data_IF_199684102044
#
_entry.id   IF_199684102044
#
_cell.length_a   1.000
_cell.length_b   1.000
_cell.length_c   1.000
_cell.angle_alpha   90.00
_cell.angle_beta   90.00
_cell.angle_gamma   90.00
#
_symmetry.space_group_name_H-M   'P 1'
#
loop_
_entity.id
_entity.type
_entity.pdbx_description
1 polymer ?
#
# COMPACT_ATOMS: atom_id res chain seq x y z
N UNK A 1 7.81 23.42 -6.70
CA UNK A 1 7.94 22.33 -5.42
C UNK A 1 6.97 21.06 -6.47
N UNK A 2 8.48 19.94 -6.65
CA UNK A 2 8.18 19.07 -7.23
C UNK A 2 8.02 17.67 -6.79
N UNK A 3 7.32 16.74 -6.88
CA UNK A 3 7.04 15.11 -6.88
C UNK A 3 7.29 13.95 -7.72
N UNK A 4 8.49 13.33 -6.66
CA UNK A 4 8.48 12.34 -7.63
C UNK A 4 7.71 10.78 -6.97
N UNK A 5 6.61 10.76 -7.95
CA UNK A 5 5.61 9.05 -7.02
C UNK A 5 6.51 7.74 -8.16
N UNK A 6 7.17 7.34 -7.43
CA UNK A 6 7.71 5.69 -7.09
C UNK A 6 6.40 4.75 -6.97
N UNK A 7 6.45 3.76 -8.36
CA UNK A 7 5.88 2.87 -8.31
C UNK A 7 5.94 1.19 -8.43
N UNK A 8 6.66 0.22 -7.50
CA UNK A 8 7.01 -0.84 -8.23
C UNK A 8 6.05 -2.13 -8.19
N UNK A 9 5.95 -2.57 -9.37
CA UNK A 9 4.21 -3.41 -9.70
C UNK A 9 5.04 -4.84 -9.98
N UNK A 10 4.62 -6.07 -9.81
CA UNK A 10 4.09 -7.02 -9.98
C UNK A 10 3.29 -7.85 -10.43
N UNK A 11 2.84 -8.48 -11.15
CA UNK A 11 1.56 -8.86 -11.75
C UNK A 11 -0.13 -8.42 -10.79
N UNK A 12 -0.05 -6.92 -11.22
CA UNK A 12 -1.24 -6.12 -10.73
C UNK A 12 -1.30 -5.43 -11.48
N UNK A 13 -1.63 -5.49 -13.02
CA UNK A 13 -1.60 -4.87 -13.91
C UNK A 13 -3.41 -3.90 -13.33
N UNK A 14 -4.44 -4.55 -12.79
CA UNK A 14 -5.78 -3.30 -12.46
C UNK A 14 -5.33 -2.86 -11.70
N UNK A 15 -4.98 -2.92 -10.62
CA UNK A 15 -4.75 -2.30 -9.35
C UNK A 15 -3.35 -1.06 -9.57
N UNK A 16 -2.87 -1.35 -9.86
CA UNK A 16 -1.88 -0.02 -10.53
C UNK A 16 -2.73 0.87 -11.46
N UNK A 17 -3.18 0.57 -12.24
CA UNK A 17 -3.67 1.52 -13.23
C UNK A 17 -4.64 2.49 -12.27
N UNK A 18 -5.54 1.88 -11.22
CA UNK A 18 -6.16 2.64 -10.20
C UNK A 18 -5.45 3.27 -9.58
N UNK A 19 -4.29 3.21 -8.99
CA UNK A 19 -2.87 3.73 -8.15
C UNK A 19 -3.11 4.87 -8.75
N UNK A 20 -2.37 4.75 -10.53
CA UNK A 20 -1.74 6.04 -10.94
C UNK A 20 -3.19 6.48 -11.23
N UNK A 21 -4.23 6.55 -11.24
CA UNK A 21 -5.43 7.33 -11.62
C UNK A 21 -5.95 8.34 -10.42
N UNK A 22 -5.19 6.99 -9.37
CA UNK A 22 -5.93 8.29 -8.33
C UNK A 22 -4.64 9.12 -8.03
N UNK A 23 -3.41 8.85 -7.92
CA UNK A 23 -2.34 9.97 -8.01
C UNK A 23 -2.30 11.26 -8.70
N UNK A 24 -2.72 10.90 -10.36
CA UNK A 24 -3.27 11.80 -11.43
C UNK A 24 -4.42 13.10 -11.06
N UNK A 25 -5.66 12.17 -10.12
CA UNK A 25 -6.47 13.14 -9.48
C UNK A 25 -6.10 14.07 -8.28
N UNK A 26 -5.09 13.12 -7.40
CA UNK A 26 -4.56 14.08 -6.51
C UNK A 26 -3.58 14.80 -6.81
N UNK A 27 -2.89 15.08 -7.40
CA UNK A 27 -1.85 15.46 -8.24
C UNK A 27 -2.21 16.92 -8.90
N UNK A 28 -3.16 17.00 -8.96
CA UNK A 28 -4.12 18.11 -9.60
C UNK A 28 -3.37 19.50 -8.78
N UNK A 29 -2.84 20.31 -9.79
CA UNK A 29 -2.09 21.73 -9.29
C UNK A 29 -0.43 21.44 -8.64
N UNK A 30 -0.14 20.24 -8.59
CA UNK A 30 1.13 19.33 -8.18
C UNK A 30 2.30 19.45 -9.69
N UNK A 31 2.89 20.07 -9.14
CA UNK A 31 4.17 19.78 -10.85
C UNK A 31 4.78 18.22 -9.84
N UNK A 32 4.93 17.36 -10.56
CA UNK A 32 4.88 16.21 -10.12
C UNK A 32 5.88 15.15 -11.82
N UNK A 33 5.83 13.83 -11.04
CA UNK A 33 6.15 12.79 -12.42
C UNK A 33 6.05 11.67 -11.19
N UNK A 34 5.59 10.33 -12.76
CA UNK A 34 5.01 9.14 -12.13
C UNK A 34 6.13 8.52 -12.76
N UNK A 35 6.89 7.19 -11.93
CA UNK A 35 7.87 6.59 -12.38
C UNK A 35 7.54 4.77 -11.96
N UNK A 36 6.74 4.40 -12.93
CA UNK A 36 6.26 2.73 -12.31
C UNK A 36 7.82 2.01 -12.72
N UNK A 37 8.35 1.09 -12.01
CA UNK A 37 9.15 -0.08 -12.14
C UNK A 37 8.49 -1.10 -12.33
N UNK A 38 8.20 -1.83 -13.62
CA UNK A 38 7.70 -3.44 -13.49
C UNK A 38 8.95 -4.56 -13.06
N UNK A 39 8.71 -5.03 -12.22
CA UNK A 39 9.46 -5.81 -11.36
C UNK A 39 9.68 -7.42 -12.07
N UNK A 40 9.32 -7.25 -13.52
CA UNK A 40 9.47 -8.47 -14.61
C UNK A 40 7.90 -9.49 -14.22
N UNK A 41 7.27 -8.76 -14.22
CA UNK A 41 6.18 -9.10 -14.76
C UNK A 41 5.52 -9.58 -15.87
N UNK A 42 4.89 -10.79 -15.14
CA UNK A 42 4.71 -12.24 -16.42
C UNK A 42 3.33 -11.63 -17.62
N UNK A 43 2.59 -10.73 -16.57
CA UNK A 43 1.34 -10.75 -17.67
C UNK A 43 1.73 -9.48 -18.40
N UNK A 44 0.77 -8.62 -19.34
CA UNK A 44 0.32 -8.09 -20.08
C UNK A 44 0.47 -6.08 -19.33
N UNK A 45 1.43 -6.14 -18.31
CA UNK A 45 1.02 -4.88 -17.34
C UNK A 45 1.85 -3.86 -17.99
N UNK A 46 3.43 -4.24 -18.76
CA UNK A 46 4.06 -3.39 -19.37
C UNK A 46 3.53 -2.47 -20.52
N UNK A 47 2.74 -3.27 -21.93
CA UNK A 47 2.42 -3.74 -22.87
C UNK A 47 1.57 -2.32 -22.32
N UNK A 48 0.30 -2.95 -21.40
CA UNK A 48 -0.88 -2.53 -21.07
C UNK A 48 -0.61 -0.52 -20.59
N UNK A 49 0.07 -0.18 -19.85
CA UNK A 49 0.98 0.97 -19.78
C UNK A 49 1.47 1.64 -20.45
N UNK A 50 1.77 1.27 -21.55
CA UNK A 50 2.81 1.81 -22.47
C UNK A 50 1.39 2.32 -23.62
N UNK A 51 0.22 1.59 -23.49
CA UNK A 51 -0.64 1.75 -24.57
C UNK A 51 -1.19 2.74 -23.95
N UNK A 52 -1.54 2.93 -22.37
CA UNK A 52 -2.94 3.46 -21.33
C UNK A 52 -2.14 4.99 -20.84
N UNK A 53 -1.36 5.28 -20.99
CA UNK A 53 -0.54 6.11 -20.44
C UNK A 53 0.52 7.23 -21.22
N UNK A 54 1.22 6.58 -21.90
CA UNK A 54 2.08 6.99 -23.07
C UNK A 54 2.82 7.69 -22.36
N UNK A 55 3.22 9.07 -22.71
CA UNK A 55 4.38 9.79 -22.05
C UNK A 55 4.14 10.47 -20.90
N UNK A 56 2.64 10.23 -20.17
CA UNK A 56 1.78 10.64 -18.59
C UNK A 56 2.71 10.00 -17.29
N UNK A 57 3.59 9.08 -17.60
CA UNK A 57 4.27 8.12 -16.79
C UNK A 57 5.45 7.52 -17.14
N UNK A 58 6.87 7.53 -16.70
CA UNK A 58 7.80 6.73 -16.91
C UNK A 58 7.85 5.14 -16.62
N UNK A 59 7.91 4.13 -17.35
CA UNK A 59 8.09 3.03 -17.27
C UNK A 59 9.58 1.72 -17.17
N UNK A 60 9.48 1.83 -16.15
CA UNK A 60 11.22 0.76 -16.27
C UNK A 60 10.95 -0.72 -16.34
N UNK A 61 11.56 -1.22 -17.32
CA UNK A 61 10.91 -2.30 -17.43
C UNK A 61 12.26 -3.26 -16.76
N UNK A 62 12.16 -4.40 -15.65
CA UNK A 62 13.48 -5.16 -15.17
C UNK A 62 13.13 -6.39 -15.59
N UNK A 63 14.26 -6.90 -15.89
CA UNK A 63 13.91 -8.32 -16.71
C UNK A 63 14.67 -9.56 -15.46
N UNK A 64 14.41 -9.31 -13.93
CA UNK A 64 14.49 -9.81 -13.16
C UNK A 64 13.36 -8.79 -11.85
N UNK A 65 13.19 -10.23 -11.11
CA UNK A 65 12.40 -9.24 -9.77
C UNK A 65 13.66 -8.72 -8.66
N UNK A 66 13.88 -7.59 -9.05
CA UNK A 66 14.85 -7.13 -7.72
C UNK A 66 13.90 -6.99 -6.45
N UNK A 67 13.03 -6.94 -5.80
CA UNK A 67 12.73 -6.82 -4.63
C UNK A 67 12.12 -5.28 -4.83
N UNK A 68 11.76 -5.22 -3.85
CA UNK A 68 10.68 -3.53 -3.33
C UNK A 68 11.76 -2.68 -3.46
N UNK A 69 13.53 -2.85 -2.22
CA UNK A 69 14.26 -1.70 -2.24
C UNK A 69 15.11 -1.07 -3.64
N UNK A 70 15.64 -2.50 -4.29
CA UNK A 70 16.33 -2.15 -5.23
C UNK A 70 15.25 -1.84 -5.95
N UNK A 71 14.15 -2.13 -6.77
CA UNK A 71 13.35 -1.78 -7.41
C UNK A 71 12.75 0.09 -7.43
N UNK A 72 12.51 0.44 -5.91
CA UNK A 72 12.11 1.64 -5.91
C UNK A 72 14.12 2.27 -5.85
N UNK A 73 15.29 1.60 -5.49
CA UNK A 73 16.00 2.44 -5.35
C UNK A 73 16.70 2.79 -7.13
N UNK A 74 16.04 2.22 -7.88
CA UNK A 74 16.54 2.29 -9.34
C UNK A 74 15.91 3.29 -10.17
N UNK A 75 14.21 4.32 -9.35
CA UNK A 75 13.37 4.70 -9.68
C UNK A 75 13.96 6.37 -9.16
N UNK A 76 14.42 5.98 -8.08
CA UNK A 76 15.49 7.29 -7.23
C UNK A 76 16.35 7.84 -7.86
N UNK A 77 17.17 6.91 -8.62
CA UNK A 77 18.41 7.01 -8.88
C UNK A 77 18.00 7.81 -10.66
N UNK A 78 16.91 6.97 -11.09
CA UNK A 78 16.86 7.50 -13.07
C UNK A 78 16.07 8.85 -12.53
N UNK A 79 15.23 9.06 -11.28
CA UNK A 79 14.90 10.34 -11.45
C UNK A 79 15.94 11.76 -11.01
N UNK A 80 16.66 11.07 -10.34
CA UNK A 80 17.93 12.42 -10.21
C UNK A 80 18.67 12.27 -11.40
N UNK A 81 18.87 11.37 -12.02
CA UNK A 81 19.96 11.15 -13.18
C UNK A 81 19.47 12.48 -14.76
N UNK A 82 18.28 12.46 -14.96
CA UNK A 82 17.54 13.42 -15.83
C UNK A 82 17.92 14.41 -15.48
N UNK A 83 18.43 15.52 -14.00
CA UNK A 83 18.57 16.26 -14.07
C UNK A 83 19.59 16.54 -13.95
N UNK A 84 20.69 15.98 -13.90
CA UNK A 84 22.40 15.92 -13.87
C UNK A 84 22.92 15.63 -15.41
N UNK A 85 22.32 15.31 -16.47
CA UNK A 85 22.34 14.93 -17.91
C UNK A 85 21.59 15.55 -18.33
N UNK A 86 20.18 16.64 -18.33
CA UNK A 86 19.88 17.62 -19.01
C UNK A 86 20.43 19.33 -19.10
N UNK A 87 20.46 19.36 -20.42
CA UNK A 87 20.39 21.01 -20.40
C UNK A 87 20.78 21.84 -19.31
N UNK A 88 21.98 22.77 -18.87
CA UNK A 88 21.36 23.76 -18.16
C UNK A 88 20.94 24.85 -18.41
N UNK A 89 20.18 24.96 -19.79
CA UNK A 89 19.58 25.84 -20.66
C UNK A 89 17.95 25.58 -19.82
N UNK A 90 17.27 24.19 -19.60
CA UNK A 90 15.84 23.83 -18.86
C UNK A 90 15.88 23.96 -17.53
N UNK A 91 16.78 24.47 -16.79
CA UNK A 91 16.17 24.78 -15.32
C UNK A 91 15.99 24.13 -14.31
N UNK A 92 15.84 22.58 -14.52
CA UNK A 92 15.17 20.98 -13.93
C UNK A 92 15.99 21.41 -13.06
N UNK A 93 15.26 21.58 -11.59
CA UNK A 93 16.01 20.69 -10.70
C UNK A 93 15.42 19.74 -9.84
N UNK A 94 15.91 18.87 -8.91
CA UNK A 94 15.50 17.44 -8.71
C UNK A 94 14.19 17.41 -7.95
N UNK A 95 13.17 16.50 -7.90
CA UNK A 95 12.44 17.03 -6.75
C UNK A 95 13.12 16.72 -5.33
N UNK A 96 12.17 17.42 -4.86
CA UNK A 96 12.23 18.13 -3.72
C UNK A 96 11.30 16.84 -2.49
N UNK A 97 10.47 15.94 -3.23
CA UNK A 97 10.11 14.91 -2.73
C UNK A 97 9.64 13.54 -3.21
N UNK A 98 9.65 12.70 -2.59
CA UNK A 98 9.69 11.54 -3.53
C UNK A 98 8.53 10.65 -2.82
N UNK A 99 7.95 10.35 -2.93
CA UNK A 99 6.49 8.72 -2.95
C UNK A 99 7.23 7.61 -3.48
N UNK A 100 7.22 7.06 -2.35
CA UNK A 100 6.88 5.66 -2.20
C UNK A 100 5.40 4.88 -2.07
N UNK A 101 5.19 4.23 -2.98
CA UNK A 101 3.49 3.95 -3.10
C UNK A 101 3.33 2.30 -3.79
N UNK A 102 2.87 1.78 -2.84
CA UNK A 102 2.30 0.46 -3.40
C UNK A 102 1.45 0.41 -4.66
N UNK A 103 1.23 -0.36 -5.63
CA UNK A 103 0.44 -0.55 -6.51
C UNK A 103 -0.65 -0.57 -6.35
N UNK A 104 -1.05 -1.94 -5.31
CA UNK A 104 -2.37 -2.09 -4.55
C UNK A 104 -3.09 -0.83 -3.67
N UNK A 105 -3.18 -0.05 -3.95
CA UNK A 105 -3.30 1.53 -3.34
C UNK A 105 -4.04 2.42 -4.11
N UNK A 106 -5.48 3.10 -3.26
CA UNK A 106 -5.35 4.51 -4.09
C UNK A 106 -5.75 5.29 -3.06
N UNK A 107 -5.34 6.27 -3.47
CA UNK A 107 -5.09 7.69 -2.65
C UNK A 107 -6.38 8.66 -2.88
N UNK A 108 -7.22 9.62 -2.11
CA UNK A 108 -8.02 10.28 -1.46
C UNK A 108 -7.40 12.01 -2.87
N UNK A 109 -8.37 12.68 -3.42
CA UNK A 109 -8.09 13.61 -4.18
C UNK A 109 -7.41 14.92 -3.23
N UNK A 110 -7.29 14.72 -2.07
CA UNK A 110 -6.79 16.30 -1.45
C UNK A 110 -5.36 15.33 -0.58
N UNK A 111 -5.32 14.21 -0.46
CA UNK A 111 -4.04 13.30 0.44
C UNK A 111 -2.91 13.93 -0.17
N UNK A 112 -2.27 14.25 -1.34
CA UNK A 112 -0.81 14.85 -1.50
C UNK A 112 -1.09 16.06 -1.28
N UNK A 113 -2.04 17.19 -1.20
CA UNK A 113 -1.85 18.36 -1.37
C UNK A 113 -1.71 18.48 0.78
N UNK A 114 -2.43 17.61 1.15
CA UNK A 114 -2.53 17.88 2.98
C UNK A 114 -1.20 17.17 3.48
N UNK A 115 -0.30 16.14 2.41
CA UNK A 115 0.62 15.73 2.89
C UNK A 115 1.99 16.56 2.72
N UNK A 116 1.67 17.43 1.58
CA UNK A 116 2.76 17.88 1.18
C UNK A 116 2.96 19.72 1.76
N UNK A 117 1.66 20.18 1.77
CA UNK A 117 1.42 21.25 3.11
C UNK A 117 2.18 21.11 4.61
N UNK A 118 1.84 19.57 4.79
CA UNK A 118 2.58 19.79 5.86
C UNK A 118 4.15 19.37 6.45
N UNK A 119 4.74 18.65 5.02
CA UNK A 119 6.24 19.03 4.76
C UNK A 119 6.68 20.33 5.01
N UNK A 120 6.08 21.55 4.07
CA UNK A 120 6.22 23.02 4.07
C UNK A 120 6.19 23.54 5.61
N UNK A 121 5.50 23.13 6.00
CA UNK A 121 5.55 23.93 7.37
C UNK A 121 6.23 23.20 8.78
N UNK A 122 6.70 21.89 8.37
CA UNK A 122 7.34 21.15 9.13
C UNK A 122 8.65 20.87 8.92
N UNK A 123 9.97 21.49 8.67
CA UNK A 123 11.39 21.06 7.89
C UNK A 123 11.84 19.71 8.42
N UNK A 124 11.76 19.67 10.07
CA UNK A 124 12.42 18.50 10.64
C UNK A 124 11.48 17.19 9.86
N UNK A 125 10.44 17.33 9.42
CA UNK A 125 9.59 16.25 8.86
C UNK A 125 10.48 15.41 7.69
N UNK A 126 11.07 14.08 8.13
CA UNK A 126 12.06 13.43 6.87
C UNK A 126 11.29 12.87 6.21
N UNK A 127 9.99 12.05 6.79
CA UNK A 127 9.17 11.61 6.05
C UNK A 127 7.88 11.32 6.89
N UNK A 128 6.80 11.24 5.63
CA UNK A 128 5.21 11.19 6.85
C UNK A 128 5.07 9.78 6.31
N UNK A 129 4.00 8.94 6.51
CA UNK A 129 2.61 8.13 6.40
C UNK A 129 1.45 8.65 6.58
N UNK A 130 0.46 7.75 6.30
CA UNK A 130 -1.52 8.55 6.57
C UNK A 130 -1.80 7.14 6.63
N UNK A 131 -2.90 8.46 7.00
CA UNK A 131 -4.51 6.98 7.43
C UNK A 131 -4.58 6.02 6.60
N UNK A 132 -4.29 4.81 6.39
CA UNK A 132 -4.57 3.82 5.84
C UNK A 132 -5.73 2.78 6.44
N UNK A 133 -6.73 2.86 5.11
CA UNK A 133 -7.87 2.07 5.07
C UNK A 133 -7.46 0.71 4.72
N UNK A 134 -8.35 -0.38 5.04
CA UNK A 134 -8.41 -1.44 4.54
C UNK A 134 -9.68 -1.36 4.07
N UNK A 135 -10.12 -2.51 2.73
CA UNK A 135 -10.89 -2.21 2.01
C UNK A 135 -12.41 -2.68 2.80
N UNK A 136 -12.40 -3.16 3.91
CA UNK A 136 -13.47 -3.04 4.87
C UNK A 136 -13.88 -1.84 5.37
N UNK A 137 -13.32 -0.72 5.20
CA UNK A 137 -13.71 0.45 5.49
C UNK A 137 -12.78 0.68 7.28
N UNK A 138 -11.99 -0.66 7.86
CA UNK A 138 -11.42 -0.07 8.86
C UNK A 138 -9.85 0.13 8.82
N UNK A 139 -9.81 0.97 10.00
CA UNK A 139 -8.21 1.91 10.11
C UNK A 139 -6.90 0.62 10.00
N UNK A 140 -6.42 0.77 8.90
CA UNK A 140 -4.83 -0.40 9.19
C UNK A 140 -4.19 0.60 10.18
N UNK A 141 -3.89 -0.67 11.68
CA UNK A 141 -2.80 -0.08 11.96
C UNK A 141 -1.75 0.08 12.18
N UNK A 142 -1.06 -0.51 10.76
CA UNK A 142 0.38 -0.14 10.67
C UNK A 142 0.51 1.61 9.68
N UNK A 143 -0.48 2.26 9.88
CA UNK A 143 -0.47 3.73 9.61
C UNK A 143 0.20 4.29 10.66
N UNK A 144 0.36 3.76 12.18
CA UNK A 144 1.27 4.40 13.36
C UNK A 144 1.66 3.36 13.81
N UNK A 145 2.93 3.32 13.54
CA UNK A 145 4.27 2.09 13.66
C UNK A 145 5.33 2.66 14.92
N UNK A 146 5.38 2.01 16.07
CA UNK A 146 6.77 1.84 16.91
C UNK A 146 7.88 1.82 16.31
N UNK A 147 9.24 1.49 16.46
CA UNK A 147 10.17 1.14 16.42
C UNK A 147 10.28 -0.32 17.37
N UNK A 148 10.26 -1.29 16.18
CA UNK A 148 10.65 -2.81 16.84
C UNK A 148 11.52 -2.87 17.28
N UNK A 149 11.91 -2.55 18.89
CA UNK A 149 12.96 -2.63 19.52
C UNK A 149 12.77 -3.70 19.95
N UNK A 150 13.81 -4.39 20.54
CA UNK A 150 13.79 -6.04 21.25
C UNK A 150 12.96 -6.35 22.33
N UNK A 151 12.52 -5.42 22.94
CA UNK A 151 11.41 -5.37 23.95
C UNK A 151 10.00 -4.71 23.47
N UNK A 152 9.82 -3.99 22.41
CA UNK A 152 8.59 -3.63 21.81
C UNK A 152 8.09 -5.23 21.04
N UNK A 153 9.01 -5.55 20.16
CA UNK A 153 9.33 -6.86 19.46
C UNK A 153 8.63 -7.88 20.30
N UNK A 154 9.13 -8.11 21.95
CA UNK A 154 8.90 -9.01 22.86
C UNK A 154 7.36 -9.05 22.68
N UNK A 155 7.36 -7.74 23.77
CA UNK A 155 6.09 -7.35 23.93
C UNK A 155 4.92 -7.59 22.76
N UNK A 156 5.28 -7.31 21.97
CA UNK A 156 4.14 -7.78 20.72
C UNK A 156 4.02 -9.09 20.32
N UNK A 157 5.04 -10.13 20.44
CA UNK A 157 4.65 -11.39 20.45
C UNK A 157 4.05 -12.15 21.28
N UNK A 158 4.19 -11.35 23.05
CA UNK A 158 2.86 -11.72 23.86
C UNK A 158 1.75 -11.37 23.77
N UNK A 159 1.28 -10.23 22.57
CA UNK A 159 -0.04 -10.13 22.78
C UNK A 159 -0.31 -8.74 22.99
N UNK A 160 0.65 -7.78 23.67
CA UNK A 160 1.39 -6.45 23.82
C UNK A 160 0.98 -5.80 22.83
N UNK A 161 0.16 -5.36 22.01
CA UNK A 161 0.53 -4.72 20.51
C UNK A 161 0.43 -2.86 20.36
N UNK A 162 -0.02 -2.30 21.88
CA UNK A 162 0.17 -0.81 21.89
C UNK A 162 0.98 -0.01 21.81
N UNK A 163 2.74 -0.22 22.03
CA UNK A 163 3.26 0.50 21.37
C UNK A 163 3.98 0.15 20.53
N UNK A 164 3.72 -1.17 19.95
CA UNK A 164 4.01 -1.53 18.44
C UNK A 164 2.71 -0.78 17.81
N UNK A 165 1.41 -0.23 17.75
CA UNK A 165 1.02 0.00 16.82
C UNK A 165 0.67 1.85 17.12
N UNK A 166 1.56 1.99 18.39
CA UNK A 166 1.10 3.80 18.77
C UNK A 166 -0.09 3.98 18.34
N UNK A 167 -0.98 2.72 19.60
CA UNK A 167 -2.47 3.35 19.68
C UNK A 167 -2.90 4.59 20.69
N UNK A 168 -1.77 5.24 21.42
CA UNK A 168 -1.94 6.45 22.28
C UNK A 168 -2.28 7.80 21.37
N UNK A 169 -1.57 7.58 19.73
CA UNK A 169 -2.12 8.55 18.76
C UNK A 169 -3.21 9.07 18.36
N UNK A 170 -4.08 9.67 18.25
CA UNK A 170 -5.52 10.11 18.06
C UNK A 170 -5.55 9.62 16.14
N UNK A 171 -6.60 9.46 15.21
CA UNK A 171 -6.78 8.98 13.86
C UNK A 171 -6.89 10.25 13.31
N UNK A 172 -7.37 11.56 13.77
CA UNK A 172 -8.09 12.55 13.35
C UNK A 172 -7.01 13.67 13.41
N UNK A 173 -5.78 13.65 14.36
CA UNK A 173 -4.89 14.16 14.21
C UNK A 173 -3.15 14.14 13.62
N UNK A 174 -2.31 14.69 13.06
CA UNK A 174 -0.60 14.34 12.85
C UNK A 174 0.04 14.12 14.41
N UNK A 175 0.57 13.35 14.17
CA UNK A 175 1.79 12.80 15.39
C UNK A 175 2.91 12.31 14.48
N UNK A 176 3.71 12.58 15.82
CA UNK A 176 5.29 11.65 15.41
C UNK A 176 4.95 10.33 15.54
N UNK A 177 5.69 9.40 14.80
CA UNK A 177 5.90 8.09 14.99
C UNK A 177 7.31 7.91 14.35
N UNK A 178 7.24 6.51 14.99
CA UNK A 178 8.93 6.24 14.62
C UNK A 178 8.97 5.26 13.18
N UNK A 179 8.01 4.48 12.72
CA UNK A 179 8.03 3.84 11.53
C UNK A 179 7.09 3.98 10.38
N UNK A 180 7.56 4.48 9.14
CA UNK A 180 6.72 4.77 8.16
C UNK A 180 5.84 3.50 7.41
N UNK A 181 4.97 3.38 6.70
CA UNK A 181 4.72 2.53 5.98
C UNK A 181 5.05 2.21 4.40
N UNK A 182 5.51 1.57 4.08
CA UNK A 182 6.55 1.21 2.69
C UNK A 182 4.67 1.43 2.13
N UNK A 183 3.64 0.98 2.16
CA UNK A 183 2.45 1.46 1.19
C UNK A 183 2.14 2.93 1.20
N UNK A 184 2.66 3.68 1.46
CA UNK A 184 2.53 5.23 1.48
C UNK A 184 3.69 5.91 2.32
N UNK A 185 5.04 6.36 1.14
CA UNK A 185 6.15 6.76 1.92
C UNK A 185 6.38 7.79 1.51
N UNK A 186 6.21 8.66 2.05
CA UNK A 186 6.21 10.77 1.50
C UNK A 186 8.05 10.67 2.16
N UNK A 187 8.66 10.89 1.43
CA UNK A 187 10.02 11.32 1.97
C UNK A 187 10.18 12.82 1.57
N UNK A 188 11.02 13.33 2.11
CA UNK A 188 12.03 14.77 1.87
C UNK A 188 13.40 14.32 0.91
N UNK A 189 13.40 15.02 -0.03
CA UNK A 189 14.43 14.21 -0.97
C UNK A 189 15.99 14.61 -0.08
N UNK A 190 16.48 16.04 0.84
CA UNK A 190 17.47 16.13 1.35
C UNK A 190 17.67 15.41 2.64
N UNK A 191 16.64 14.54 3.07
CA UNK A 191 16.63 14.07 4.34
C UNK A 191 16.89 12.59 3.55
N UNK A 192 16.73 11.89 2.28
CA UNK A 192 16.80 10.72 1.64
C UNK A 192 18.26 10.74 1.68
N UNK A 193 18.65 11.95 0.93
CA UNK A 193 20.01 11.99 0.19
C UNK A 193 21.02 12.16 1.60
N UNK A 194 20.79 12.67 2.53
CA UNK A 194 21.51 12.65 4.02
C UNK A 194 21.71 11.02 4.40
N UNK A 195 20.68 10.49 4.86
CA UNK A 195 20.69 9.21 4.98
C UNK A 195 20.80 8.09 4.05
N UNK A 196 20.55 7.98 2.91
CA UNK A 196 20.83 6.82 1.51
C UNK A 196 19.83 6.82 1.71
N UNK A 197 19.70 5.63 0.58
CA UNK A 197 18.20 5.17 -0.22
C UNK A 197 17.77 3.62 0.46
N UNK A 198 17.08 3.11 0.30
CA UNK A 198 16.86 2.06 0.97
C UNK A 198 17.69 0.51 1.03
N UNK A 199 17.65 0.11 2.24
CA UNK A 199 19.10 -0.84 2.21
C UNK A 199 18.60 -2.37 1.35
N UNK A 200 19.21 -2.73 0.25
CA UNK A 200 19.18 -3.36 -0.73
C UNK A 200 19.46 -4.68 -0.13
N UNK A 201 19.80 -5.01 1.33
CA UNK A 201 19.98 -6.25 1.90
C UNK A 201 18.49 -7.22 1.70
N UNK A 202 17.46 -5.77 2.27
CA UNK A 202 16.08 -6.03 1.93
C UNK A 202 15.42 -6.38 1.11
N UNK A 203 15.48 -7.69 0.46
CA UNK A 203 14.86 -8.29 -0.65
C UNK A 203 12.76 -7.57 -0.57
N UNK A 204 12.46 -8.08 0.83
CA UNK A 204 10.84 -7.05 0.79
C UNK A 204 10.79 -7.22 2.62
N UNK A 205 9.95 -6.23 3.08
CA UNK A 205 9.63 -6.03 4.12
C UNK A 205 11.11 -5.66 4.66
N UNK A 206 10.80 -4.72 6.00
CA UNK A 206 11.92 -4.12 6.68
C UNK A 206 12.77 -3.11 6.05
N UNK A 207 12.22 -3.01 5.06
CA UNK A 207 13.48 -1.73 4.55
C UNK A 207 12.78 -0.52 4.76
N UNK A 208 11.76 -0.16 5.19
CA UNK A 208 10.55 1.06 5.30
C UNK A 208 11.16 1.26 7.14
N UNK A 209 10.80 0.15 7.72
CA UNK A 209 11.63 0.22 9.72
C UNK A 209 12.99 0.83 9.71
N UNK A 210 14.14 -0.01 8.27
CA UNK A 210 15.26 0.68 8.23
C UNK A 210 15.55 2.00 7.75
N UNK A 211 14.62 2.52 7.13
CA UNK A 211 14.99 3.90 6.61
C UNK A 211 14.47 4.81 7.59
N UNK A 212 13.26 4.52 8.23
CA UNK A 212 12.66 5.23 9.38
C UNK A 212 13.00 5.50 9.93
N UNK A 213 14.03 4.40 10.79
CA UNK A 213 15.11 4.16 11.70
C UNK A 213 16.63 4.85 11.91
N UNK A 214 16.72 5.04 10.81
CA UNK A 214 17.87 5.75 10.18
C UNK A 214 17.56 7.54 9.91
N UNK A 215 16.59 7.64 9.62
CA UNK A 215 15.81 9.20 9.67
C UNK A 215 15.93 9.85 10.94
N UNK A 216 15.39 8.94 12.10
CA UNK A 216 15.71 9.25 13.35
C UNK A 216 16.74 9.61 13.58
N UNK A 217 17.94 8.48 13.39
CA UNK A 217 19.06 8.79 13.99
C UNK A 217 19.50 10.00 13.19
N UNK A 218 19.26 10.31 12.57
CA UNK A 218 20.11 11.88 11.48
C UNK A 218 19.34 13.06 12.17
N UNK A 219 18.69 12.71 12.97
CA UNK A 219 17.32 13.77 13.96
C UNK A 219 16.40 14.26 13.22
N UNK A 220 15.99 13.78 11.85
CA UNK A 220 14.73 14.13 11.54
C UNK A 220 13.64 13.30 12.04
N UNK A 221 12.34 13.37 11.68
CA UNK A 221 11.35 13.56 12.38
C UNK A 221 10.45 12.39 11.57
N UNK A 222 9.70 11.35 11.98
CA UNK A 222 9.05 10.62 11.32
C UNK A 222 6.99 11.11 11.78
N UNK A 223 6.67 11.61 10.75
CA UNK A 223 4.97 11.78 11.12
C UNK A 223 4.45 11.00 9.96
N UNK A 224 2.94 10.80 11.27
CA UNK A 224 1.62 10.61 10.42
C UNK A 224 0.95 11.34 10.78
N UNK A 225 0.21 11.51 9.36
CA UNK A 225 -0.94 12.65 8.78
C UNK A 225 -2.30 12.06 8.38
N UNK A 226 -3.37 12.57 8.81
CA UNK A 226 -4.56 12.03 8.69
C UNK A 226 -5.15 11.97 7.06
N UNK A 227 -4.20 12.17 6.15
CA UNK A 227 -4.47 11.97 4.63
C UNK A 227 -5.01 10.42 4.31
N UNK A 228 -6.29 10.27 3.57
CA UNK A 228 -6.40 8.68 3.77
C UNK A 228 -6.15 8.25 2.31
N UNK A 229 -5.74 7.11 2.56
CA UNK A 229 -5.42 6.32 0.99
C UNK A 229 -6.60 5.01 1.67
N UNK A 230 -6.65 3.88 0.78
CA UNK A 230 -6.77 2.72 0.74
C UNK A 230 -5.61 1.19 0.62
N UNK A 231 -5.46 0.22 0.91
CA UNK A 231 -4.24 -0.11 0.61
C UNK A 231 -5.60 -1.31 0.49
N UNK A 232 -5.23 -2.40 -0.30
CA UNK A 232 -5.95 -3.44 -1.01
C UNK A 232 -5.00 -5.00 0.17
N UNK A 233 -3.81 -5.03 0.33
CA UNK A 233 -2.61 -5.14 0.76
C UNK A 233 -2.93 -7.22 0.28
N UNK A 234 -2.16 -7.71 -0.67
CA UNK A 234 -1.42 -8.81 -0.39
C UNK A 234 -1.77 -9.32 -1.92
N UNK A 235 -2.07 -8.65 -2.85
CA UNK A 235 -2.75 -8.49 -4.65
C UNK A 235 -0.75 -8.78 -5.06
N UNK A 236 -0.28 -8.51 -4.54
CA UNK A 236 1.58 -8.92 -5.27
C UNK A 236 2.26 -10.48 -4.31
N UNK A 237 1.44 -11.04 -3.21
CA UNK A 237 2.10 -11.46 -2.21
C UNK A 237 0.86 -12.66 -1.75
N UNK A 238 1.10 -13.71 -1.80
CA UNK A 238 0.59 -14.66 -1.45
C UNK A 238 0.92 -14.65 0.08
N UNK A 239 0.19 -14.09 1.40
CA UNK A 239 1.28 -14.78 2.92
C UNK A 239 0.84 -15.77 3.26
N UNK A 240 0.09 -16.87 2.98
CA UNK A 240 0.64 -18.49 3.21
C UNK A 240 1.68 -18.60 2.31
N UNK A 241 2.38 -18.62 2.01
CA UNK A 241 3.79 -19.18 0.96
C UNK A 241 4.82 -19.37 1.82
N UNK A 242 5.01 -19.79 1.56
CA UNK A 242 7.21 -20.77 2.04
C UNK A 242 7.56 -19.29 2.38
N UNK A 243 7.71 -18.86 0.74
CA UNK A 243 8.29 -17.85 0.71
C UNK A 243 7.99 -16.54 1.11
N UNK A 244 7.03 -16.35 1.24
CA UNK A 244 6.06 -15.41 2.63
C UNK A 244 7.02 -15.25 3.97
N UNK A 245 6.72 -16.78 4.39
CA UNK A 245 7.60 -16.49 5.66
C UNK A 245 8.59 -16.80 6.02
N UNK A 246 9.38 -17.16 5.33
CA UNK A 246 11.02 -17.29 4.51
C UNK A 246 11.64 -15.67 4.76
N UNK A 247 10.93 -14.88 3.76
CA UNK A 247 11.21 -13.47 3.13
C UNK A 247 10.96 -11.99 4.63
N UNK A 248 9.70 -12.68 5.16
CA UNK A 248 9.50 -12.00 6.00
C UNK A 248 10.81 -12.11 6.97
N UNK A 249 11.22 -13.49 8.36
CA UNK A 249 11.80 -13.40 9.11
C UNK A 249 13.00 -13.26 8.70
N UNK A 250 13.73 -12.87 7.31
CA UNK A 250 15.06 -12.85 7.18
C UNK A 250 14.42 -11.40 7.48
N UNK A 251 14.05 -10.94 6.78
CA UNK A 251 13.99 -9.19 7.00
C UNK A 251 13.98 -8.94 8.15
N UNK A 252 13.35 -9.14 9.24
CA UNK A 252 13.79 -9.15 10.93
C UNK A 252 14.86 -9.51 11.31
N UNK A 253 15.80 -10.21 10.65
CA UNK A 253 17.28 -11.10 10.92
C UNK A 253 18.18 -10.10 10.41
N UNK A 254 17.72 -9.27 9.48
CA UNK A 254 18.89 -8.42 9.27
C UNK A 254 18.57 -7.66 9.64
N UNK A 255 17.22 -6.60 9.80
CA UNK A 255 16.80 -5.64 10.95
C UNK A 255 17.71 -5.45 12.47
N UNK A 256 17.65 -6.47 12.68
CA UNK A 256 18.33 -6.45 14.29
C UNK A 256 19.65 -7.25 14.26
N UNK A 257 20.28 -7.93 13.10
CA UNK A 257 21.95 -7.57 12.82
C UNK A 257 22.28 -6.25 12.84
N UNK A 258 22.06 -5.70 12.15
CA UNK A 258 22.30 -4.22 11.15
C UNK A 258 22.05 -2.95 12.81
N UNK A 259 21.32 -3.29 13.43
CA UNK A 259 20.73 -2.11 14.46
C UNK A 259 20.94 -2.76 15.82
N UNK A 260 21.05 -3.90 15.88
CA UNK A 260 21.32 -4.21 17.26
C UNK A 260 22.40 -5.57 17.78
N UNK A 261 22.73 -5.83 16.52
CA UNK A 261 23.91 -6.67 16.17
C UNK A 261 24.92 -6.17 17.66
N UNK A 262 25.72 -5.59 18.09
CA UNK A 262 26.04 -4.97 19.20
C UNK A 262 25.60 -5.61 20.55
N UNK A 263 24.59 -5.75 20.82
CA UNK A 263 23.88 -6.07 22.19
C UNK A 263 24.28 -7.37 22.58
N UNK A 264 24.70 -7.49 23.91
CA UNK A 264 25.46 -8.74 24.54
C UNK A 264 24.68 -10.16 23.95
N UNK A 265 24.97 -10.99 23.76
CA UNK A 265 24.95 -12.68 23.59
C UNK A 265 23.81 -13.05 24.59
N UNK A 266 23.59 -12.56 25.76
CA UNK A 266 22.23 -12.76 26.09
C UNK A 266 20.97 -12.09 25.96
N UNK A 267 21.37 -11.09 25.67
CA UNK A 267 20.03 -10.49 24.80
C UNK A 267 19.42 -10.59 23.16
N UNK A 268 20.97 -10.87 22.24
CA UNK A 268 20.38 -11.40 21.15
C UNK A 268 20.27 -13.06 20.92
N UNK A 269 20.65 -13.66 21.42
CA UNK A 269 20.00 -15.22 21.55
C UNK A 269 18.49 -15.36 21.97
N UNK A 270 17.92 -15.06 22.84
CA UNK A 270 17.05 -15.21 22.91
C UNK A 270 16.09 -14.94 21.86
N UNK A 271 16.24 -13.41 21.59
CA UNK A 271 15.36 -12.63 20.05
C UNK A 271 15.77 -13.50 19.02
N UNK A 272 16.73 -14.25 19.06
CA UNK A 272 16.73 -15.36 17.82
C UNK A 272 15.91 -16.34 17.57
N UNK A 273 15.80 -17.12 18.91
CA UNK A 273 15.16 -18.13 19.51
C UNK A 273 13.76 -17.66 19.30
N UNK A 274 13.43 -16.61 19.13
CA UNK A 274 11.75 -16.55 19.48
C UNK A 274 11.44 -16.18 17.66
N UNK A 275 12.54 -15.64 17.24
CA UNK A 275 12.02 -15.71 16.06
C UNK A 275 12.13 -16.77 15.35
N UNK A 276 13.29 -17.68 14.99
CA UNK A 276 13.25 -18.90 14.72
C UNK A 276 11.97 -19.65 15.09
N UNK A 277 11.61 -19.58 16.20
CA UNK A 277 10.39 -20.67 17.07
C UNK A 277 9.12 -19.89 16.37
N UNK A 278 9.09 -18.57 16.04
CA UNK A 278 7.75 -17.93 15.91
C UNK A 278 7.58 -18.59 13.85
N UNK A 279 8.93 -18.85 13.55
CA UNK A 279 8.74 -19.21 11.82
C UNK A 279 8.47 -20.63 11.60
N UNK A 280 9.19 -21.27 12.37
CA UNK A 280 8.63 -22.70 12.52
C UNK A 280 7.32 -23.23 13.16
N UNK A 281 6.67 -22.24 13.81
CA UNK A 281 4.97 -22.54 14.19
C UNK A 281 4.07 -21.89 13.30
N UNK A 282 4.91 -20.50 12.50
CA UNK A 282 4.17 -20.37 11.03
C UNK A 282 4.28 -21.46 9.43
N UNK A 283 5.39 -22.10 9.85
CA UNK A 283 5.51 -23.48 8.93
C UNK A 283 4.71 -24.65 9.34
N UNK A 284 4.30 -24.51 10.28
CA UNK A 284 3.86 -26.16 10.78
C UNK A 284 2.48 -25.48 10.51
N UNK A 285 2.08 -24.49 10.48
CA UNK A 285 0.40 -23.67 10.13
C UNK A 285 -0.18 -24.23 8.82
N UNK A 286 1.31 -23.43 8.33
CA UNK A 286 1.14 -23.64 6.57
C UNK A 286 0.80 -25.09 6.11
N UNK A 287 1.90 -26.12 6.99
CA UNK A 287 1.86 -27.70 6.78
C UNK A 287 0.39 -28.03 7.15
N UNK A 288 -0.04 -28.07 8.31
CA UNK A 288 -1.56 -28.32 8.42
C UNK A 288 -2.52 -27.64 8.03
N UNK A 289 -2.33 -26.69 7.24
CA UNK A 289 -3.51 -26.36 6.03
C UNK A 289 -3.35 -26.86 5.01
N UNK A 290 -2.40 -26.94 4.60
CA UNK A 290 -2.21 -27.80 3.33
C UNK A 290 -2.21 -29.07 3.35
N UNK A 291 -2.48 -29.76 4.72
CA UNK A 291 -3.17 -31.38 4.81
C UNK A 291 -4.29 -31.48 4.89
N UNK A 292 -4.66 -30.21 5.70
CA UNK A 292 -6.42 -30.39 5.82
C UNK A 292 -6.67 -29.87 4.13
N UNK A 293 -6.72 -29.35 3.56
CA UNK A 293 -6.71 -28.63 2.06
C UNK A 293 -7.01 -30.22 1.46
N UNK A 294 -5.28 -31.04 1.57
CA UNK A 294 -5.00 -32.01 0.82
C UNK A 294 -6.08 -33.61 1.25
N UNK A 295 -6.88 -33.25 2.81
CA UNK A 295 -7.65 -34.33 2.83
C UNK A 295 -9.22 -33.61 2.61
N UNK A 296 -9.70 -32.66 2.25
CA UNK A 296 -10.82 -32.35 1.38
C UNK A 296 -11.54 -31.78 2.16
N UNK A 297 -10.69 -31.40 3.44
CA UNK A 297 -11.17 -30.49 4.53
C UNK A 297 -11.05 -28.73 3.50
N UNK A 298 -11.51 -28.45 2.36
CA UNK A 298 -11.87 -27.67 1.54
C UNK A 298 -12.41 -26.24 2.60
N UNK A 299 -11.64 -25.03 2.36
CA UNK A 299 -12.26 -23.83 3.10
C UNK A 299 -13.54 -23.97 2.64
N UNK A 300 -14.85 -23.53 3.29
CA UNK A 300 -16.43 -23.16 3.43
C UNK A 300 -15.99 -22.58 2.45
N UNK A 301 -16.99 -23.01 1.35
CA UNK A 301 -17.17 -21.85 -0.20
C UNK A 301 -17.33 -20.94 0.50
N UNK A 302 -16.82 -19.92 -0.26
CA UNK A 302 -17.07 -18.87 -0.31
C UNK A 302 -18.31 -18.01 0.03
N UNK A 303 -18.59 -17.59 1.18
CA UNK A 303 -19.96 -17.32 1.26
C UNK A 303 -20.29 -16.42 -0.51
N UNK A 304 -21.54 -16.63 -0.68
CA UNK A 304 -21.68 -15.74 -1.97
C UNK A 304 -21.75 -14.28 -1.80
N UNK A 305 -20.79 -13.62 -2.13
CA UNK A 305 -20.74 -12.24 -1.69
C UNK A 305 -21.70 -11.02 -2.61
N UNK A 306 -22.22 -10.78 -1.98
CA UNK A 306 -23.61 -9.85 -2.25
C UNK A 306 -22.79 -8.78 -2.99
N UNK A 307 -22.89 -8.53 -4.10
CA UNK A 307 -22.46 -7.50 -4.56
C UNK A 307 -23.43 -5.89 -5.14
N UNK A 308 -22.62 -4.71 -4.91
CA UNK A 308 -23.99 -3.80 -4.46
C UNK A 308 -23.43 -2.67 -5.67
N UNK A 309 -24.00 -2.36 -6.91
CA UNK A 309 -23.28 -1.26 -7.40
C UNK A 309 -24.48 -0.07 -7.36
N UNK A 310 -23.41 0.89 -7.48
CA UNK A 310 -23.88 2.01 -7.39
C UNK A 310 -22.95 3.38 -7.81
N UNK A 311 -24.00 4.06 -9.03
CA UNK A 311 -23.66 4.82 -9.97
C UNK A 311 -24.11 5.32 -11.26
N UNK A 312 -23.33 5.78 -12.08
CA UNK A 312 -24.17 6.30 -13.48
C UNK A 312 -25.07 5.47 -13.89
N UNK A 313 -26.05 5.79 -14.73
CA UNK A 313 -26.76 4.38 -15.28
C UNK A 313 -26.03 3.81 -16.21
N UNK A 314 -25.27 4.27 -17.21
CA UNK A 314 -23.87 3.87 -18.10
C UNK A 314 -23.40 2.33 -17.72
N UNK A 315 -22.89 3.40 -16.30
CA UNK A 315 -22.06 1.86 -15.79
C UNK A 315 -23.00 0.78 -15.02
N UNK A 316 -24.15 1.34 -14.90
CA UNK A 316 -24.88 0.01 -14.09
C UNK A 316 -25.63 -0.86 -15.02
N UNK A 317 -25.94 -0.18 -16.03
CA UNK A 317 -25.79 -1.04 -17.86
C UNK A 317 -24.95 -2.12 -17.81
N UNK A 318 -23.35 -1.56 -18.04
CA UNK A 318 -22.76 -2.37 -18.17
C UNK A 318 -22.49 -3.53 -17.20
N UNK A 319 -22.60 -3.01 -15.59
CA UNK A 319 -22.18 -3.88 -14.76
C UNK A 319 -23.21 -5.04 -14.58
N UNK A 320 -24.23 -4.40 -15.22
CA UNK A 320 -25.52 -5.59 -15.33
C UNK A 320 -25.29 -6.78 -16.63
N UNK A 321 -24.87 -6.42 -17.42
CA UNK A 321 -24.23 -7.35 -17.96
C UNK A 321 -22.81 -8.50 -17.87
N UNK A 322 -21.93 -8.00 -17.16
CA UNK A 322 -20.70 -8.27 -16.37
C UNK A 322 -21.21 -9.31 -15.36
N UNK A 323 -22.07 -8.82 -14.15
CA UNK A 323 -22.81 -9.45 -13.93
C UNK A 323 -23.84 -10.92 -14.22
N UNK A 324 -24.28 -10.62 -15.37
CA UNK A 324 -25.11 -11.79 -15.80
C UNK A 324 -24.09 -12.37 -16.07
N UNK A 325 -23.23 -12.37 -17.18
CA UNK A 325 -22.30 -13.12 -17.57
C UNK A 325 -21.49 -14.30 -16.26
N UNK A 326 -20.84 -13.71 -15.24
CA UNK A 326 -19.97 -14.24 -14.37
C UNK A 326 -20.72 -14.75 -13.29
N UNK A 327 -22.58 -14.70 -13.81
CA UNK A 327 -23.40 -15.64 -12.12
C UNK A 327 -23.04 -14.46 -11.00
N UNK A 328 -23.01 -13.19 -10.74
CA UNK A 328 -22.95 -12.65 -9.62
C UNK A 328 -24.26 -12.07 -9.03
N UNK A 329 -24.29 -12.32 -7.56
CA UNK A 329 -25.39 -12.38 -7.05
C UNK A 329 -25.40 -10.40 -6.68
N UNK A 330 -26.07 -9.64 -7.20
CA UNK A 330 -25.83 -8.46 -7.98
C UNK A 330 -26.84 -7.35 -7.48
N UNK A 331 -26.94 -6.39 -7.04
CA UNK A 331 -28.08 -5.10 -6.64
C UNK A 331 -26.98 -4.13 -7.74
N UNK A 332 -28.50 -3.51 -7.58
CA UNK A 332 -27.83 -1.88 -8.40
C UNK A 332 -28.52 -0.88 -8.10
N UNK A 333 -27.94 -0.05 -7.46
CA UNK A 333 -28.81 1.28 -7.21
C UNK A 333 -28.24 2.81 -8.06
N UNK A 334 -28.93 3.36 -8.01
CA UNK A 334 -28.77 4.95 -8.11
C UNK A 334 -28.48 5.78 -7.64
N UNK A 335 -27.44 6.57 -8.11
CA UNK A 335 -27.17 7.72 -7.05
C UNK A 335 -28.36 7.90 -5.85
N UNK A 336 -29.33 8.45 -6.66
CA UNK A 336 -30.45 8.96 -5.63
C UNK A 336 -30.88 8.45 -4.47
N UNK A 337 -30.43 6.66 -4.35
CA UNK A 337 -30.93 5.28 -3.46
C UNK A 337 -29.93 5.58 -2.49
N UNK A 338 -28.54 6.36 -3.05
CA UNK A 338 -27.50 5.99 -2.04
C UNK A 338 -27.64 6.35 -0.90
N UNK A 339 -28.42 6.79 0.29
CA UNK A 339 -28.94 6.95 1.44
C UNK A 339 -29.62 5.97 1.96
N UNK A 340 -30.12 5.02 0.81
CA UNK A 340 -30.82 3.88 1.74
C UNK A 340 -30.18 2.99 1.47
N UNK A 341 -29.19 2.82 0.50
CA UNK A 341 -28.20 1.98 0.70
C UNK A 341 -27.40 1.06 1.92
N UNK A 342 -27.23 1.72 2.90
CA UNK A 342 -26.53 0.82 4.48
C UNK A 342 -27.92 0.20 5.17
N UNK A 343 -29.23 0.72 4.70
CA UNK A 343 -30.22 -0.16 5.35
C UNK A 343 -30.22 -1.66 4.55
N UNK A 344 -29.90 -1.60 3.23
CA UNK A 344 -30.49 -2.59 2.62
C UNK A 344 -29.13 -4.03 2.30
N UNK A 345 -27.88 -2.83 3.06
CA UNK A 345 -26.88 -3.90 2.77
C UNK A 345 -26.92 -5.07 3.37
N UNK A 346 -26.65 -6.57 3.39
CA UNK A 346 -26.22 -7.69 3.91
C UNK A 346 -24.60 -7.29 4.58
N UNK A 347 -24.51 -7.63 6.28
CA UNK A 347 -23.01 -7.73 6.44
C UNK A 347 -22.07 -8.40 5.28
N UNK A 348 -21.04 -8.25 5.39
CA UNK A 348 -19.91 -8.43 4.50
C UNK A 348 -20.23 -8.39 2.85
N UNK A 349 -21.31 -7.41 2.77
CA UNK A 349 -21.34 -6.92 1.21
C UNK A 349 -20.41 -6.93 0.64
N UNK A 350 -20.10 -6.53 -0.95
CA UNK A 350 -18.95 -5.71 -2.11
C UNK A 350 -19.95 -4.56 -2.32
N UNK A 351 -19.76 -2.68 -2.01
CA UNK A 351 -20.31 -2.28 -2.56
C UNK A 351 -18.93 -1.80 -3.59
N UNK A 352 -19.88 -1.74 -4.66
CA UNK A 352 -18.99 -1.29 -6.35
C UNK A 352 -19.13 0.47 -7.17
N UNK A 353 -18.44 0.73 -6.53
CA UNK A 353 -18.39 2.36 -6.60
C UNK A 353 -18.32 2.90 -8.63
N UNK A 354 -19.05 3.54 -8.91
CA UNK A 354 -18.38 3.98 -10.32
C UNK A 354 -17.80 4.93 -10.24
N UNK A 355 -15.88 4.41 -10.54
CA UNK A 355 -14.79 5.43 -10.11
C UNK A 355 -15.41 6.65 -11.67
N UNK A 356 -15.96 6.96 -12.30
CA UNK A 356 -16.39 8.30 -13.18
C UNK A 356 -17.52 9.21 -11.95
N UNK A 357 -18.02 8.62 -11.34
CA UNK A 357 -18.90 9.39 -10.42
C UNK A 357 -18.57 10.04 -9.54
N UNK A 358 -17.81 8.63 -8.43
CA UNK A 358 -17.39 8.52 -7.31
C UNK A 358 -15.74 9.32 -6.96
N UNK A 359 -15.52 10.25 -6.25
CA UNK A 359 -14.17 10.51 -5.75
C UNK A 359 -13.70 9.32 -5.17
N UNK A 360 -12.29 9.24 -4.90
CA UNK A 360 -11.85 8.23 -3.98
C UNK A 360 -12.26 8.89 -2.51
N UNK A 361 -11.50 9.62 -2.02
CA UNK A 361 -12.20 10.59 -0.83
C UNK A 361 -13.68 10.21 -0.52
N UNK A 362 -14.76 10.42 -1.20
CA UNK A 362 -16.02 9.81 -0.86
C UNK A 362 -16.16 8.26 -0.78
N UNK A 363 -15.64 7.31 -1.93
CA UNK A 363 -15.51 5.79 -1.12
C UNK A 363 -15.02 5.66 -0.46
N UNK A 364 -13.89 6.04 0.35
CA UNK A 364 -13.42 5.86 1.13
C UNK A 364 -14.66 6.11 2.74
N UNK A 365 -14.94 7.30 2.70
CA UNK A 365 -15.87 7.85 3.38
C UNK A 365 -16.90 7.44 3.96
N UNK A 366 -17.41 7.03 2.77
CA UNK A 366 -19.09 6.29 2.68
C UNK A 366 -18.49 4.93 3.33
N UNK A 367 -17.66 3.90 3.07
CA UNK A 367 -17.40 2.68 3.17
C UNK A 367 -16.87 2.95 4.71
N UNK A 368 -15.95 3.69 5.11
CA UNK A 368 -15.68 3.74 6.67
C UNK A 368 -17.14 3.92 7.50
N UNK A 369 -17.96 5.02 7.03
CA UNK A 369 -19.45 5.48 7.54
C UNK A 369 -20.25 4.26 8.40
N UNK A 370 -20.42 3.04 7.16
CA UNK A 370 -21.10 1.72 7.20
C UNK A 370 -20.61 0.62 7.93
N UNK A 371 -19.27 1.04 8.57
CA UNK A 371 -18.93 0.00 9.92
C UNK A 371 -18.86 -0.85 10.58
N UNK A 372 -20.78 -0.90 10.79
CA UNK A 372 -21.28 -1.51 11.52
C UNK A 372 -21.86 -2.86 10.66
N UNK A 373 -21.80 -2.59 9.73
CA UNK A 373 -21.84 -3.56 8.17
C UNK A 373 -20.75 -4.42 7.71
N UNK A 374 -19.85 -3.67 8.21
CA UNK A 374 -18.59 -3.89 7.48
C UNK A 374 -18.59 -4.20 6.05
N UNK A 375 -19.21 -3.41 5.34
CA UNK A 375 -18.83 -3.43 3.53
C UNK A 375 -17.51 -3.42 2.73
N UNK A 376 -17.16 -4.35 1.78
CA UNK A 376 -15.92 -4.25 1.30
C UNK A 376 -15.99 -3.59 0.15
N UNK A 377 -15.08 -2.43 -0.03
CA UNK A 377 -15.06 -1.59 -1.10
C UNK A 377 -14.67 -2.40 -2.32
N UNK A 378 -15.32 -2.62 -3.26
CA UNK A 378 -14.99 -2.24 -4.59
C UNK A 378 -15.07 -0.92 -5.49
N UNK A 379 -14.80 -1.31 -6.96
CA UNK A 379 -14.62 -0.31 -8.05
C UNK A 379 -14.53 -0.81 -9.18
N UNK A 380 -15.48 0.15 -10.13
CA UNK A 380 -15.90 -0.59 -11.38
C UNK A 380 -15.68 0.68 -12.14
N UNK A 381 -14.90 0.14 -13.10
CA UNK A 381 -14.44 1.56 -14.33
C UNK A 381 -14.86 0.77 -15.58
N UNK A 382 -15.82 2.06 -16.46
CA UNK A 382 -16.47 1.94 -17.66
C UNK A 382 -15.10 1.24 -18.75
N UNK A 383 -14.21 2.60 -18.16
CA UNK A 383 -13.33 2.04 -19.57
C UNK A 383 -12.17 0.79 -19.27
N UNK A 384 -12.10 0.05 -18.15
CA UNK A 384 -11.48 -1.18 -17.95
C UNK A 384 -12.24 -2.34 -18.32
N UNK A 385 -13.66 -1.95 -18.14
CA UNK A 385 -14.60 -3.20 -18.02
C UNK A 385 -14.65 -4.04 -16.91
N UNK A 386 -14.08 -3.66 -15.73
CA UNK A 386 -13.46 -4.60 -14.51
C UNK A 386 -13.91 -4.32 -13.53
N UNK A 387 -14.52 -5.18 -12.64
CA UNK A 387 -14.61 -5.10 -11.38
C UNK A 387 -13.32 -5.53 -10.26
N UNK A 388 -12.76 -4.03 -9.95
CA UNK A 388 -11.70 -4.58 -8.85
C UNK A 388 -11.83 -4.29 -7.42
N UNK A 389 -12.06 -5.66 -7.06
CA UNK A 389 -12.00 -5.48 -5.69
C UNK A 389 -10.57 -6.31 -4.55
N UNK A 390 -10.93 -6.39 -2.89
CA UNK A 390 -9.77 -7.36 -2.77
C UNK A 390 -9.13 -8.46 -2.90
N UNK A 391 -10.52 -8.86 -3.22
CA UNK A 391 -10.32 -10.80 -3.23
C UNK A 391 -10.17 -11.47 -4.84
N UNK A 392 -10.63 -10.67 -6.06
CA UNK A 392 -10.47 -10.76 -7.10
C UNK A 392 -10.86 -9.77 -7.76
N UNK A 393 -10.13 -9.66 -9.08
CA UNK A 393 -10.64 -9.14 -10.11
C UNK A 393 -11.58 -9.73 -11.36
N UNK A 394 -12.51 -9.39 -11.44
CA UNK A 394 -13.75 -9.89 -12.42
C UNK A 394 -13.73 -8.69 -13.76
N UNK A 395 -13.72 -9.49 -14.89
CA UNK A 395 -13.77 -9.36 -16.17
C UNK A 395 -15.36 -9.63 -17.41
#
# INVERSE_FOLDING_TARGET
MKLTVVIVSYNVRYYLEQCIVSVQRAAKGIDYEIIVVDNDSSDDTVAYLRQRFADSITVIESTQNLGFARANNLAIRQSADRFTHNDPTTGSTPSDYILLLNPDTFIAEDCLHQVLGFLDSHPQAGGIGVKMHNPDGTLAPESRRGLPTPWVSMLKMLGFSKRYYMKQLPWDEPGRIDVISGAFCMLRREALDKVGLLDEDFFMYGEDIDLSYRLLKCGYENWYVPASIVHYKGESTVKSSYRYVHVFYQAMLIFFRKHYGHLSFFVTLPIKIAIYFRAFIALLQMLYERMRNSLGFTEKPRADVSYFFVGSPQMLDKSRALAKRKGLTATFCQLDELSLLEQRLPAGACVVYDTDTFSYLQMIEHTAAMSTKRPTIGTYSIRQQALITQLEIIQ
#
